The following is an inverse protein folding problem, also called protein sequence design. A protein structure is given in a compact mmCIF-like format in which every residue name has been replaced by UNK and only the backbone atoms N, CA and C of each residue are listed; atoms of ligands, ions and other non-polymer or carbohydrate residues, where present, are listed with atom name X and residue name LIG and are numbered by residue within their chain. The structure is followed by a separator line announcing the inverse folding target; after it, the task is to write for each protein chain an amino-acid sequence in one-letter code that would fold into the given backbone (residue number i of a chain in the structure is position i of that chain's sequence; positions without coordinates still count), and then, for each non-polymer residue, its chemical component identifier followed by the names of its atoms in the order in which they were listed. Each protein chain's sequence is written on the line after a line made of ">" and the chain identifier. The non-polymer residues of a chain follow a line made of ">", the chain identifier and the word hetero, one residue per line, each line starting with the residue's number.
data_IF_173204582415
#
_entry.id   IF_173204582415
#
_cell.length_a   1.000
_cell.length_b   1.000
_cell.length_c   1.000
_cell.angle_alpha   90.00
_cell.angle_beta   90.00
_cell.angle_gamma   90.00
#
_symmetry.space_group_name_H-M   'P 1'
#
loop_
_entity.id
_entity.type
_entity.pdbx_description
1 polymer ?
#
# COMPACT_ATOMS: atom_id res chain seq x y z
N UNK A 1 -2.23 17.25 -11.32
CA UNK A 1 -1.89 16.51 -9.65
C UNK A 1 -1.24 15.39 -9.53
N UNK A 2 -0.52 15.58 -8.37
CA UNK A 2 0.52 14.48 -7.61
C UNK A 2 0.03 13.81 -6.70
N UNK A 3 -0.55 12.63 -6.84
CA UNK A 3 -1.43 11.56 -5.81
C UNK A 3 -0.74 10.96 -5.33
N UNK A 4 0.04 10.51 -4.15
CA UNK A 4 0.78 9.73 -3.71
C UNK A 4 -0.67 8.59 -2.98
N UNK A 5 -0.68 7.10 -3.66
CA UNK A 5 -1.28 6.14 -3.56
C UNK A 5 -1.00 5.88 -2.35
N UNK A 6 0.06 5.82 -1.47
CA UNK A 6 0.62 4.74 -0.52
C UNK A 6 1.41 5.85 0.50
N UNK A 7 0.60 5.65 1.74
CA UNK A 7 0.94 6.51 2.59
C UNK A 7 -0.01 5.76 3.79
N UNK A 8 0.64 6.08 5.21
CA UNK A 8 0.27 5.05 6.45
C UNK A 8 -0.84 6.37 7.22
N UNK A 9 -1.45 6.26 7.66
CA UNK A 9 -1.95 6.98 8.86
C UNK A 9 -1.48 7.21 10.06
N UNK A 10 -0.69 8.15 10.30
CA UNK A 10 0.09 8.42 11.59
C UNK A 10 -0.81 7.76 12.80
N UNK A 11 0.12 7.19 13.39
CA UNK A 11 -0.51 6.84 14.96
C UNK A 11 -0.64 7.86 15.73
N UNK A 12 0.10 8.94 16.25
CA UNK A 12 0.23 9.51 17.15
C UNK A 12 -0.21 11.17 16.20
N UNK A 13 -0.76 12.20 17.17
CA UNK A 13 -1.05 13.06 17.20
C UNK A 13 0.02 14.12 17.28
N UNK A 14 0.27 14.27 17.80
CA UNK A 14 2.01 14.95 18.22
C UNK A 14 2.76 14.24 18.87
N UNK A 15 4.27 14.71 19.07
CA UNK A 15 5.65 14.48 19.80
C UNK A 15 4.96 14.06 21.14
N UNK A 16 4.85 14.48 22.38
CA UNK A 16 4.36 14.03 23.50
C UNK A 16 3.39 12.56 23.28
N UNK A 17 2.66 12.36 22.24
CA UNK A 17 2.02 10.91 22.46
C UNK A 17 2.78 10.13 21.69
N UNK A 18 4.08 10.34 20.99
CA UNK A 18 4.74 9.52 20.54
C UNK A 18 6.09 9.07 21.42
N UNK A 19 6.45 10.19 22.17
CA UNK A 19 7.20 9.85 23.03
C UNK A 19 7.46 9.15 24.20
N UNK A 20 5.92 9.06 24.38
CA UNK A 20 4.91 8.13 25.81
C UNK A 20 4.84 6.59 25.29
N UNK A 21 5.04 6.78 23.96
CA UNK A 21 4.28 5.27 23.71
C UNK A 21 5.79 3.96 23.78
N UNK A 22 4.87 2.92 24.14
CA UNK A 22 5.71 1.89 23.85
C UNK A 22 5.69 1.07 22.87
N UNK A 23 6.60 0.94 21.92
CA UNK A 23 6.53 0.35 20.80
C UNK A 23 7.48 -0.96 20.42
N UNK A 24 6.55 -1.94 20.23
CA UNK A 24 7.52 -2.88 20.17
C UNK A 24 7.65 -3.16 18.34
N UNK A 25 8.91 -4.16 19.16
CA UNK A 25 9.56 -3.96 17.41
C UNK A 25 8.86 -6.09 17.04
N UNK A 26 8.35 -5.73 15.72
CA UNK A 26 7.51 -6.84 15.15
C UNK A 26 8.67 -7.32 13.98
N UNK A 27 9.63 -6.61 13.80
CA UNK A 27 10.53 -7.33 12.66
C UNK A 27 11.75 -7.44 12.72
N UNK A 28 12.05 -8.75 12.27
CA UNK A 28 13.55 -8.96 12.48
C UNK A 28 14.30 -8.22 11.99
N UNK A 29 14.08 -7.61 10.98
CA UNK A 29 15.49 -6.50 10.26
C UNK A 29 14.57 -5.30 9.90
N UNK A 30 15.24 -4.19 9.86
CA UNK A 30 14.75 -2.73 9.70
C UNK A 30 14.04 -2.66 7.94
N UNK A 31 13.40 -2.23 8.01
CA UNK A 31 12.35 -1.79 7.04
C UNK A 31 13.58 -0.99 5.97
N UNK A 32 14.23 0.03 6.43
CA UNK A 32 15.34 0.93 5.91
C UNK A 32 16.24 0.59 6.68
N UNK A 33 17.58 0.07 6.44
CA UNK A 33 18.87 0.26 7.44
C UNK A 33 19.55 1.63 7.43
N UNK A 34 19.12 2.38 6.42
CA UNK A 34 19.64 4.20 6.91
C UNK A 34 18.65 4.68 7.02
N UNK A 35 17.44 4.51 7.82
CA UNK A 35 16.28 5.20 8.93
C UNK A 35 16.05 4.85 9.95
N UNK A 36 16.06 5.11 11.22
CA UNK A 36 15.39 5.24 12.17
C UNK A 36 13.68 4.53 12.25
N UNK A 37 13.43 4.05 13.13
CA UNK A 37 11.89 3.60 13.32
C UNK A 37 10.93 4.22 13.15
N UNK A 38 10.24 4.43 11.84
CA UNK A 38 9.36 5.28 11.28
C UNK A 38 7.95 5.22 12.23
N UNK A 39 7.21 4.35 13.02
CA UNK A 39 6.33 4.08 13.51
C UNK A 39 6.05 4.77 13.93
N UNK A 40 6.47 5.77 14.48
CA UNK A 40 6.74 7.16 15.64
C UNK A 40 6.38 8.31 15.12
N UNK A 41 5.97 8.11 13.81
CA UNK A 41 5.73 9.20 12.99
C UNK A 41 4.09 10.06 13.84
N UNK A 42 4.58 11.73 13.55
CA UNK A 42 2.92 12.66 14.30
C UNK A 42 2.19 12.95 12.84
N UNK A 43 1.16 13.16 13.24
CA UNK A 43 0.24 13.83 12.54
C UNK A 43 1.03 15.82 11.30
N UNK A 44 1.89 16.34 11.99
CA UNK A 44 2.35 17.18 11.43
C UNK A 44 3.68 16.83 10.85
N UNK A 45 4.33 15.93 11.52
CA UNK A 45 5.27 15.17 10.48
C UNK A 45 5.42 14.49 9.21
N UNK A 46 3.98 14.33 8.97
CA UNK A 46 3.25 13.42 7.52
C UNK A 46 3.01 14.72 6.80
N UNK A 47 2.22 16.05 7.63
CA UNK A 47 1.72 16.63 6.67
C UNK A 47 2.83 17.54 6.48
N UNK A 48 3.77 17.85 6.95
CA UNK A 48 5.27 18.43 6.06
C UNK A 48 6.29 17.72 4.84
N UNK A 49 5.58 16.22 5.45
CA UNK A 49 6.16 14.89 4.10
C UNK A 49 5.35 15.62 3.18
N UNK A 50 3.86 15.81 3.18
CA UNK A 50 2.97 15.80 2.54
C UNK A 50 2.97 17.03 1.39
N UNK A 51 3.92 17.77 1.69
CA UNK A 51 4.04 19.16 0.76
C UNK A 51 4.35 19.21 -0.55
N UNK A 52 5.00 17.73 -1.17
CA UNK A 52 5.71 17.61 -2.39
C UNK A 52 4.52 16.93 -2.82
N UNK A 53 3.43 16.74 -2.79
CA UNK A 53 1.80 16.00 -3.31
C UNK A 53 0.93 16.87 -3.36
N UNK A 54 0.09 16.70 -4.01
CA UNK A 54 -1.46 17.52 -4.11
C UNK A 54 -2.26 16.60 -2.99
N UNK A 55 -2.16 15.88 -3.41
CA UNK A 55 -3.08 14.68 -2.37
C UNK A 55 -2.55 13.33 -1.54
N UNK A 56 -2.87 12.73 -1.08
CA UNK A 56 -2.22 11.57 -0.63
C UNK A 56 -3.61 10.97 -0.30
N UNK A 57 -3.47 9.41 -0.31
CA UNK A 57 -4.17 8.12 0.15
C UNK A 57 -3.75 7.95 1.50
N UNK A 58 -4.54 7.76 2.04
CA UNK A 58 -4.06 7.33 3.56
C UNK A 58 -4.90 6.37 4.48
N UNK A 59 -4.17 5.63 5.08
CA UNK A 59 -5.05 4.21 5.19
C UNK A 59 -4.04 3.42 6.74
N UNK A 60 -4.75 2.48 7.26
CA UNK A 60 -3.74 1.49 8.04
C UNK A 60 -4.39 0.15 7.42
N UNK A 61 -3.60 -0.33 8.78
CA UNK A 61 -3.57 -2.50 7.86
C UNK A 61 -4.67 -2.98 9.32
N UNK A 62 -5.87 -2.91 9.20
CA UNK A 62 -6.86 -4.25 10.45
C UNK A 62 -5.97 -5.41 11.09
N UNK A 63 -6.71 -5.68 11.87
CA UNK A 63 -6.26 -7.14 12.16
C UNK A 63 -7.30 -7.83 12.23
N UNK A 64 -7.05 -9.36 12.61
CA UNK A 64 -8.29 -10.39 12.08
C UNK A 64 -9.04 -10.01 13.55
N UNK A 65 -10.28 -10.21 13.37
CA UNK A 65 -11.55 -10.10 14.77
C UNK A 65 -11.42 -11.13 15.46
N UNK A 66 -11.12 -12.21 15.52
CA UNK A 66 -10.82 -13.35 16.20
C UNK A 66 -9.21 -12.85 17.49
N UNK A 67 -8.42 -11.95 17.21
CA UNK A 67 -7.02 -11.83 17.59
C UNK A 67 -5.82 -12.39 17.16
N UNK A 68 -6.55 -14.14 16.33
CA UNK A 68 -5.98 -14.92 15.87
C UNK A 68 -4.90 -14.74 15.09
N UNK A 69 -4.02 -13.89 14.98
CA UNK A 69 -3.35 -13.05 14.08
C UNK A 69 -1.59 -13.70 13.34
N UNK A 70 -1.83 -14.83 13.92
CA UNK A 70 -0.48 -15.55 13.60
C UNK A 70 -0.81 -16.73 13.77
N UNK A 71 0.63 -17.71 13.05
CA UNK A 71 0.58 -19.54 13.55
C UNK A 71 0.65 -19.60 15.15
N UNK A 72 -0.09 -20.78 15.27
CA UNK A 72 0.15 -21.16 16.51
C UNK A 72 1.43 -21.36 17.21
N UNK A 73 2.27 -20.93 18.23
CA UNK A 73 2.99 -21.55 19.08
C UNK A 73 4.18 -20.49 18.47
N UNK A 74 3.79 -19.12 18.57
CA UNK A 74 4.70 -17.82 18.97
C UNK A 74 4.31 -16.87 19.71
N UNK A 75 5.69 -16.50 20.80
CA UNK A 75 5.87 -16.41 21.83
C UNK A 75 4.60 -14.84 22.09
N UNK A 76 3.58 -14.70 23.15
CA UNK A 76 2.90 -13.59 22.84
C UNK A 76 3.48 -12.34 23.35
N UNK A 77 4.19 -12.21 23.70
CA UNK A 77 5.44 -10.65 24.21
C UNK A 77 5.67 -10.07 22.98
N UNK A 78 5.68 -10.72 21.60
CA UNK A 78 6.43 -10.26 20.46
C UNK A 78 5.45 -10.11 19.96
N UNK A 79 3.68 -10.07 19.94
CA UNK A 79 3.15 -9.98 18.88
C UNK A 79 2.45 -8.64 19.06
N UNK A 80 2.60 -7.91 17.64
CA UNK A 80 1.77 -6.42 17.84
C UNK A 80 -0.11 -6.98 17.56
N UNK A 81 -0.88 -6.84 18.52
CA UNK A 81 -2.31 -7.22 18.08
C UNK A 81 -2.69 -6.21 17.09
N UNK A 82 -2.80 -6.05 15.82
CA UNK A 82 -3.30 -4.95 14.84
C UNK A 82 -4.87 -4.70 15.15
N UNK A 83 -5.05 -3.58 15.58
CA UNK A 83 -6.61 -2.82 16.04
C UNK A 83 -7.67 -3.81 14.88
N UNK A 84 -8.59 -3.85 15.93
CA UNK A 84 -9.57 -4.07 14.35
C UNK A 84 -10.40 -3.37 13.48
N UNK A 85 -10.91 -3.97 12.54
CA UNK A 85 -11.06 -2.81 11.60
C UNK A 85 -11.60 -1.27 12.07
N UNK A 86 -12.72 -1.59 13.12
CA UNK A 86 -13.57 -0.17 13.55
C UNK A 86 -12.79 0.88 13.79
N UNK A 87 -11.87 0.20 15.09
CA UNK A 87 -10.90 1.52 15.64
C UNK A 87 -10.05 1.92 14.09
N UNK A 88 -9.64 1.17 13.57
CA UNK A 88 -8.62 1.48 12.19
C UNK A 88 -9.08 2.30 11.36
N UNK A 89 -10.80 1.99 10.87
CA UNK A 89 -10.73 3.01 9.94
C UNK A 89 -11.27 4.34 10.48
N UNK A 90 -12.09 4.64 12.12
CA UNK A 90 -12.32 5.62 12.94
C UNK A 90 -10.79 6.47 13.48
N UNK A 91 -9.79 5.77 13.33
CA UNK A 91 -8.79 6.49 13.36
C UNK A 91 -7.89 7.34 12.19
N UNK A 92 -8.09 6.37 10.89
CA UNK A 92 -8.26 6.94 9.49
C UNK A 92 -9.18 8.13 8.89
N UNK A 93 -10.86 8.15 9.66
CA UNK A 93 -11.39 9.26 9.49
C UNK A 93 -11.25 10.07 9.89
N UNK A 94 -10.64 9.83 11.35
CA UNK A 94 -10.37 11.40 12.18
C UNK A 94 -9.19 12.11 11.38
N UNK A 95 -8.23 11.41 10.89
CA UNK A 95 -7.13 12.35 10.63
C UNK A 95 -7.36 12.99 8.91
N UNK A 96 -8.36 11.90 8.14
CA UNK A 96 -8.64 12.57 6.73
C UNK A 96 -9.98 14.11 6.90
N UNK A 97 -10.69 13.87 8.07
CA UNK A 97 -11.37 15.04 8.30
C UNK A 97 -10.52 16.13 9.17
N UNK A 98 -9.32 16.30 9.45
CA UNK A 98 -8.49 17.13 10.09
C UNK A 98 -7.74 17.87 9.26
N UNK A 99 -7.65 17.56 7.69
CA UNK A 99 -7.36 18.07 6.42
C UNK A 99 -7.90 17.43 5.18
N UNK A 100 -9.02 17.53 4.77
CA UNK A 100 -9.84 17.04 4.32
C UNK A 100 -9.60 17.15 3.10
N UNK A 101 -9.05 18.55 2.45
CA UNK A 101 -8.49 18.93 0.95
C UNK A 101 -6.94 18.02 0.22
N UNK A 102 -6.49 17.68 1.59
CA UNK A 102 -5.11 16.73 1.69
C UNK A 102 -5.04 15.47 1.23
N UNK A 103 -6.19 14.77 1.97
CA UNK A 103 -6.28 13.64 2.47
C UNK A 103 -7.36 12.68 1.88
N UNK A 104 -7.26 11.48 1.55
CA UNK A 104 -8.17 10.43 0.82
C UNK A 104 -7.83 9.16 1.45
N UNK A 105 -9.42 8.79 2.55
CA UNK A 105 -9.49 7.62 3.71
C UNK A 105 -9.63 6.75 2.97
N UNK A 106 -8.98 5.75 3.03
CA UNK A 106 -9.21 4.25 2.39
C UNK A 106 -9.47 3.18 3.94
N UNK A 107 -10.45 2.99 4.28
CA UNK A 107 -11.09 1.87 5.27
C UNK A 107 -10.06 0.25 4.96
N UNK A 108 -9.55 -0.64 6.11
CA UNK A 108 -9.24 -1.68 5.84
C UNK A 108 -10.36 -2.62 7.07
N UNK A 109 -10.47 -3.46 6.03
CA UNK A 109 -11.28 -4.58 7.24
C UNK A 109 -10.52 -6.06 6.71
N UNK A 110 -11.48 -6.75 7.34
CA UNK A 110 -11.09 -8.17 7.57
C UNK A 110 -12.04 -9.04 6.86
N UNK A 111 -11.37 -10.07 5.97
CA UNK A 111 -13.05 -10.79 4.97
C UNK A 111 -13.16 -12.34 6.39
N UNK A 112 -12.72 -12.36 7.24
CA UNK A 112 -13.32 -13.21 8.64
C UNK A 112 -14.17 -12.24 9.40
N UNK A 113 -14.20 -10.87 9.08
CA UNK A 113 -15.29 -10.04 10.44
C UNK A 113 -16.65 -10.45 10.25
N UNK A 114 -17.34 -11.25 11.10
CA UNK A 114 -18.79 -11.33 11.07
C UNK A 114 -19.65 -9.68 10.47
N UNK A 115 -19.42 -8.56 10.93
CA UNK A 115 -19.21 -7.25 10.47
C UNK A 115 -19.10 -6.62 9.35
N UNK A 116 -17.99 -7.40 8.59
CA UNK A 116 -17.29 -7.12 7.72
C UNK A 116 -18.10 -6.05 6.63
N UNK A 117 -19.38 -6.39 6.21
CA UNK A 117 -19.90 -5.65 5.35
C UNK A 117 -20.71 -4.59 5.51
N UNK A 118 -21.22 -4.36 7.38
CA UNK A 118 -22.14 -3.34 7.69
C UNK A 118 -20.63 -2.58 8.24
N UNK A 119 -19.51 -2.74 8.18
CA UNK A 119 -18.36 -1.63 8.52
C UNK A 119 -17.72 -1.41 7.35
N UNK A 120 -18.28 -2.19 6.06
CA UNK A 120 -17.76 -1.26 4.75
C UNK A 120 -18.98 -0.53 4.63
N UNK A 121 -20.15 -0.66 5.05
CA UNK A 121 -21.29 0.57 4.51
C UNK A 121 -21.03 1.34 5.44
N UNK A 122 -20.70 1.39 6.67
CA UNK A 122 -20.39 2.75 7.40
C UNK A 122 -19.20 3.28 7.27
N UNK A 123 -18.10 2.44 6.76
CA UNK A 123 -16.88 3.14 6.63
C UNK A 123 -17.22 4.74 5.08
N UNK A 124 -17.82 3.65 4.41
CA UNK A 124 -18.11 4.76 3.16
C UNK A 124 -19.40 5.67 3.73
N UNK A 125 -20.68 5.22 4.02
CA UNK A 125 -21.87 6.19 4.64
C UNK A 125 -21.05 7.15 5.39
N UNK A 126 -20.91 6.57 7.17
CA UNK A 126 -20.73 7.65 7.97
C UNK A 126 -19.19 8.53 7.92
N UNK A 127 -18.29 7.97 7.52
CA UNK A 127 -16.57 8.07 7.72
C UNK A 127 -16.39 8.66 6.11
N UNK A 128 -16.81 8.44 4.86
CA UNK A 128 -16.95 9.35 4.16
C UNK A 128 -15.08 8.79 3.61
N UNK A 129 -14.83 7.12 3.64
CA UNK A 129 -13.91 6.43 3.27
C UNK A 129 -14.27 6.17 1.58
N UNK A 130 -12.67 6.00 1.23
CA UNK A 130 -13.24 6.01 -0.68
C UNK A 130 -12.69 4.27 -1.04
N UNK A 131 -11.96 3.71 -0.47
CA UNK A 131 -11.17 2.64 -1.19
C UNK A 131 -11.15 1.75 -0.26
N UNK A 132 -9.95 0.81 0.31
CA UNK A 132 -9.71 -0.19 0.54
C UNK A 132 -8.21 -0.85 0.58
N UNK A 133 -7.48 -0.61 1.73
CA UNK A 133 -6.56 -1.47 1.88
C UNK A 133 -6.41 -2.14 3.09
N UNK A 134 -5.97 -3.92 1.78
CA UNK A 134 -5.69 -5.30 2.64
C UNK A 134 -3.93 -5.47 2.73
N UNK A 135 -4.04 -6.29 3.45
CA UNK A 135 -2.45 -6.60 3.79
C UNK A 135 -2.66 -8.21 4.07
N UNK A 136 -2.74 -9.36 2.98
CA UNK A 136 -3.18 -10.92 3.46
C UNK A 136 -2.45 -11.27 3.97
N UNK A 137 -1.07 -11.12 3.83
CA UNK A 137 0.12 -11.60 4.86
C UNK A 137 0.07 -11.17 5.80
N UNK A 138 -0.32 -10.04 6.53
CA UNK A 138 -0.30 -9.12 7.47
C UNK A 138 -1.51 -9.54 8.00
N UNK A 139 -2.78 -9.41 7.55
CA UNK A 139 -3.89 -9.88 7.98
C UNK A 139 -4.08 -11.76 8.45
N UNK A 140 -3.14 -12.75 7.75
CA UNK A 140 -3.77 -13.95 8.12
C UNK A 140 -4.84 -14.43 7.24
N UNK A 141 -5.03 -14.33 6.16
CA UNK A 141 -6.41 -14.73 4.82
C UNK A 141 -5.61 -14.88 3.58
N UNK A 142 -6.31 -15.94 2.97
CA UNK A 142 -6.10 -16.78 1.82
C UNK A 142 -6.88 -15.31 0.84
N UNK A 143 -6.21 -14.53 -0.10
CA UNK A 143 -7.06 -13.84 -0.74
C UNK A 143 -8.10 -14.47 -2.01
N UNK A 144 -7.49 -16.06 -2.38
CA UNK A 144 -8.12 -16.62 -3.20
C UNK A 144 -9.53 -17.61 -2.18
N UNK A 145 -9.68 -17.58 -0.89
CA UNK A 145 -10.37 -18.41 -0.21
C UNK A 145 -12.11 -17.67 -0.29
N UNK A 146 -12.74 -18.18 0.10
CA UNK A 146 -14.65 -17.68 -0.22
C UNK A 146 -14.58 -16.78 0.70
N UNK A 147 -14.14 -16.77 2.35
CA UNK A 147 -14.55 -15.33 2.82
C UNK A 147 -13.79 -14.08 1.79
N UNK A 148 -12.73 -14.23 1.23
CA UNK A 148 -12.44 -13.00 1.08
C UNK A 148 -12.93 -12.75 -0.62
N UNK A 149 -13.67 -13.72 -1.17
CA UNK A 149 -14.88 -12.92 -2.09
C UNK A 149 -16.24 -12.92 -1.82
N UNK A 150 -16.48 -12.68 -0.59
CA UNK A 150 -17.46 -11.88 -0.12
C UNK A 150 -17.20 -10.34 -0.15
N UNK A 151 -15.82 -10.25 0.30
CA UNK A 151 -15.46 -8.46 0.31
C UNK A 151 -14.70 -8.18 -0.88
N UNK A 152 -14.84 -8.99 -2.23
CA UNK A 152 -14.13 -8.66 -3.43
C UNK A 152 -15.27 -8.26 -3.81
N UNK A 153 -16.38 -9.13 -3.77
CA UNK A 153 -18.03 -8.52 -4.57
C UNK A 153 -18.55 -7.63 -3.93
N UNK A 154 -18.45 -7.33 -2.68
CA UNK A 154 -19.16 -5.78 -1.98
C UNK A 154 -18.34 -4.92 -2.45
N UNK A 155 -16.84 -4.98 -2.94
CA UNK A 155 -16.10 -4.10 -2.85
C UNK A 155 -16.18 -3.23 -4.62
N UNK A 156 -16.50 -4.34 -5.76
CA UNK A 156 -16.42 -4.06 -6.95
C UNK A 156 -18.39 -3.70 -6.64
N UNK A 157 -18.95 -4.17 -6.16
CA UNK A 157 -20.30 -3.65 -6.61
C UNK A 157 -20.43 -1.92 -5.73
N UNK A 158 -19.58 -1.51 -4.92
CA UNK A 158 -19.58 -0.22 -4.49
C UNK A 158 -18.69 0.66 -5.13
N UNK A 159 -17.87 -0.15 -6.21
CA UNK A 159 -16.74 0.40 -6.76
C UNK A 159 -15.80 0.69 -6.30
N UNK A 160 -15.31 0.35 -5.34
CA UNK A 160 -14.41 0.72 -4.37
C UNK A 160 -12.88 0.04 -4.90
N UNK A 161 -12.11 1.15 -5.05
CA UNK A 161 -10.47 0.64 -5.24
C UNK A 161 -9.69 -0.39 -4.04
N UNK A 162 -9.36 -1.07 -4.27
CA UNK A 162 -8.36 -1.90 -3.48
C UNK A 162 -6.83 -1.90 -4.00
N UNK A 163 -6.17 -1.50 -2.52
CA UNK A 163 -4.39 -1.09 -2.68
C UNK A 163 -4.42 -2.50 -1.39
N UNK A 164 -3.69 -3.59 -2.08
CA UNK A 164 -3.86 -5.31 -1.55
C UNK A 164 -2.07 -5.03 -1.13
N UNK A 165 -1.22 -4.90 -0.30
CA UNK A 165 0.29 -5.40 0.14
C UNK A 165 0.33 -6.63 -0.63
N UNK A 166 1.72 -6.11 -1.74
CA UNK A 166 2.42 -7.28 -2.41
C UNK A 166 3.48 -7.46 -2.24
N UNK A 167 4.43 -8.76 -2.18
CA UNK A 167 5.50 -8.65 -1.90
C UNK A 167 6.44 -8.75 -0.90
N UNK A 168 7.31 -9.00 -0.29
CA UNK A 168 7.98 -9.62 1.13
C UNK A 168 7.89 -7.90 2.22
N UNK A 169 7.99 -8.95 3.37
CA UNK A 169 7.73 -8.05 4.71
C UNK A 169 8.79 -8.62 5.91
N UNK A 170 9.59 -7.61 6.56
CA UNK A 170 10.39 -8.24 7.46
C UNK A 170 9.48 -8.86 8.75
N UNK A 171 8.28 -8.67 8.47
CA UNK A 171 7.69 -9.57 9.63
C UNK A 171 7.38 -11.01 9.67
N UNK A 172 7.60 -11.59 10.73
CA UNK A 172 8.18 -12.99 10.98
C UNK A 172 6.88 -13.83 10.96
N UNK A 173 5.56 -13.76 11.02
CA UNK A 173 5.06 -14.80 10.62
C UNK A 173 3.66 -14.04 9.62
N UNK A 174 4.30 -12.97 8.82
CA UNK A 174 3.73 -12.55 7.05
C UNK A 174 4.15 -13.60 6.44
N UNK A 175 2.82 -14.27 6.40
CA UNK A 175 2.98 -15.70 5.22
C UNK A 175 3.35 -14.79 3.71
N UNK A 176 4.40 -14.94 3.10
CA UNK A 176 4.77 -14.67 2.00
C UNK A 176 3.59 -15.10 0.83
N UNK A 177 3.22 -16.54 0.85
CA UNK A 177 2.43 -16.62 -0.62
C UNK A 177 1.21 -16.10 -0.46
N UNK A 178 0.67 -15.80 0.54
CA UNK A 178 -0.32 -14.45 0.26
C UNK A 178 -0.51 -13.02 -0.11
N UNK A 179 0.80 -12.95 0.18
CA UNK A 179 1.16 -11.40 -0.70
C UNK A 179 2.05 -11.81 -2.12
N UNK A 180 1.67 -12.58 -2.35
CA UNK A 180 2.16 -13.33 -4.00
C UNK A 180 1.47 -12.72 -5.02
N UNK A 181 2.09 -11.94 -5.94
CA UNK A 181 0.92 -11.39 -6.79
C UNK A 181 0.31 -11.86 -7.91
N UNK A 182 1.32 -12.91 -7.57
CA UNK A 182 0.06 -14.31 -8.81
C UNK A 182 -2.00 -14.26 -8.41
N UNK A 183 -1.99 -14.79 -7.11
CA UNK A 183 -3.53 -14.59 -6.84
C UNK A 183 -3.84 -13.49 -7.04
N UNK A 184 -3.90 -12.08 -7.41
CA UNK A 184 -4.22 -11.23 -8.09
C UNK A 184 -5.02 -11.12 -9.44
N UNK A 185 -3.70 -12.25 -9.94
CA UNK A 185 -4.34 -12.70 -11.56
C UNK A 185 -5.44 -13.29 -11.47
N UNK A 186 -5.89 -14.61 -10.61
CA UNK A 186 -7.44 -15.12 -10.27
C UNK A 186 -8.64 -13.87 -9.80
N UNK A 187 -7.88 -13.40 -9.13
CA UNK A 187 -9.19 -12.31 -8.27
C UNK A 187 -9.50 -11.41 -9.33
N UNK A 188 -8.49 -10.84 -9.82
CA UNK A 188 -8.89 -9.61 -11.11
C UNK A 188 -9.79 -10.25 -12.23
N UNK A 189 -9.65 -11.66 -12.72
CA UNK A 189 -10.17 -12.58 -13.45
C UNK A 189 -11.82 -12.69 -12.74
N UNK A 190 -11.64 -12.99 -11.78
CA UNK A 190 -13.38 -13.59 -11.06
C UNK A 190 -13.86 -12.33 -10.90
N UNK A 191 -13.22 -10.90 -10.72
CA UNK A 191 -13.96 -9.87 -10.80
C UNK A 191 -13.59 -8.50 -11.41
N UNK A 192 -13.67 -8.45 -12.68
CA UNK A 192 -13.11 -8.15 -13.49
C UNK A 192 -13.51 -6.57 -13.61
N UNK A 193 -14.50 -5.96 -12.98
CA UNK A 193 -14.57 -4.43 -12.68
C UNK A 193 -14.23 -3.87 -11.19
N UNK A 194 -13.51 -5.09 -10.30
CA UNK A 194 -12.88 -4.26 -9.63
C UNK A 194 -11.49 -3.74 -9.91
N UNK A 195 -11.29 -2.32 -9.22
CA UNK A 195 -9.70 -1.55 -9.71
C UNK A 195 -8.70 -2.57 -8.22
N UNK A 196 -7.67 -3.08 -8.48
CA UNK A 196 -6.65 -3.30 -7.71
C UNK A 196 -5.85 -2.48 -7.99
N UNK A 197 -4.98 -1.97 -6.62
CA UNK A 197 -3.54 -1.91 -6.95
C UNK A 197 -2.61 -2.95 -5.83
N UNK A 198 -1.45 -3.31 -6.86
CA UNK A 198 -0.16 -3.87 -6.42
C UNK A 198 0.86 -2.87 -5.46
N UNK A 199 0.76 -3.05 -4.32
CA UNK A 199 1.61 -2.36 -3.89
C UNK A 199 3.09 -2.60 -4.13
N UNK A 200 4.04 -1.60 -3.93
CA UNK A 200 5.70 -1.78 -4.05
C UNK A 200 5.99 -2.72 -5.53
N UNK A 201 4.95 -2.45 -6.26
CA UNK A 201 5.40 -3.33 -7.38
C UNK A 201 5.67 -4.82 -7.62
N UNK A 202 4.77 -5.19 -6.14
CA UNK A 202 5.19 -6.47 -5.65
C UNK A 202 6.31 -7.31 -5.21
N UNK A 203 7.28 -6.29 -5.07
CA UNK A 203 8.88 -6.39 -4.70
C UNK A 203 9.12 -7.42 -3.35
N UNK A 204 9.87 -9.00 -3.91
CA UNK A 204 10.63 -9.00 -5.38
C UNK A 204 10.30 -9.87 -6.32
N UNK A 205 9.06 -10.25 -6.66
CA UNK A 205 7.95 -10.62 -7.91
C UNK A 205 7.55 -9.91 -8.64
N UNK A 206 8.18 -8.78 -9.12
CA UNK A 206 8.13 -7.79 -9.70
C UNK A 206 7.64 -8.30 -11.41
N UNK A 207 8.49 -9.21 -11.78
CA UNK A 207 8.23 -10.17 -13.35
C UNK A 207 6.52 -10.82 -13.21
N UNK A 208 5.99 -10.92 -11.81
CA UNK A 208 5.02 -11.82 -11.97
C UNK A 208 3.75 -10.60 -11.59
N UNK A 209 3.67 -9.31 -11.14
CA UNK A 209 3.56 -8.41 -10.41
C UNK A 209 2.93 -7.66 -12.33
N UNK A 210 4.45 -7.48 -13.05
CA UNK A 210 4.33 -7.45 -14.38
C UNK A 210 3.30 -8.36 -15.47
N UNK A 211 3.14 -9.17 -14.92
CA UNK A 211 2.35 -10.28 -15.86
C UNK A 211 1.23 -10.16 -15.82
N UNK A 212 0.44 -9.52 -14.42
CA UNK A 212 -0.74 -9.76 -14.19
C UNK A 212 -1.26 -8.19 -14.51
N UNK A 213 -0.51 -6.92 -14.24
CA UNK A 213 -0.84 -5.77 -14.46
C UNK A 213 -0.71 -5.40 -15.76
N UNK A 214 -0.03 -6.25 -16.73
CA UNK A 214 -0.27 -6.09 -18.34
C UNK A 214 -1.44 -6.96 -18.86
N UNK A 215 -1.69 -7.92 -17.77
CA UNK A 215 -2.57 -8.72 -18.22
C UNK A 215 -4.18 -7.96 -17.93
N UNK A 216 -4.21 -7.69 -17.35
CA UNK A 216 -5.72 -7.13 -16.69
C UNK A 216 -6.19 -5.25 -16.71
N UNK A 217 -7.14 -5.00 -17.74
CA UNK A 217 -7.06 -3.87 -17.38
C UNK A 217 -7.36 -2.99 -15.87
N UNK A 218 -8.30 -3.45 -15.15
CA UNK A 218 -8.53 -2.81 -14.24
C UNK A 218 -7.43 -3.72 -12.91
N UNK A 219 -6.03 -3.97 -13.60
CA UNK A 219 -5.13 -3.72 -12.65
C UNK A 219 -3.59 -2.95 -12.63
N UNK A 220 -3.60 -2.63 -11.42
CA UNK A 220 -2.60 -1.54 -11.71
C UNK A 220 -1.26 -2.22 -10.93
N UNK A 221 0.09 -0.96 -10.32
CA UNK A 221 0.72 -1.27 -9.12
C UNK A 221 1.88 -0.10 -8.89
N UNK A 222 1.65 0.11 -7.69
CA UNK A 222 2.76 1.33 -7.29
C UNK A 222 3.70 1.25 -7.04
N UNK A 223 4.43 1.99 -7.35
CA UNK A 223 6.02 2.20 -7.19
C UNK A 223 6.65 2.95 -6.34
N UNK A 224 6.21 2.29 -5.02
CA UNK A 224 6.38 2.70 -3.32
C UNK A 224 7.56 2.31 -3.20
N UNK A 225 8.27 2.33 -2.23
CA UNK A 225 9.09 1.50 -1.28
C UNK A 225 10.49 0.68 -2.52
N UNK A 226 10.51 1.46 -3.26
CA UNK A 226 11.80 1.09 -4.01
C UNK A 226 13.05 1.48 -4.27
N UNK A 227 13.02 2.71 -4.38
CA UNK A 227 13.97 3.82 -5.14
C UNK A 227 15.49 3.32 -3.86
N UNK A 228 15.43 3.28 -2.54
CA UNK A 228 16.15 2.94 -1.85
C UNK A 228 17.04 1.23 -2.23
N UNK A 229 16.23 0.62 -3.48
CA UNK A 229 16.82 -0.14 -3.66
C UNK A 229 17.41 -0.50 -5.15
N UNK A 230 18.28 0.43 -5.61
CA UNK A 230 18.95 0.86 -6.38
C UNK A 230 18.73 0.14 -7.81
N UNK A 231 18.94 -1.24 -7.53
CA UNK A 231 19.37 -2.23 -8.42
C UNK A 231 17.89 -2.95 -8.46
N UNK A 232 17.19 -3.08 -7.71
CA UNK A 232 15.31 -3.75 -7.99
C UNK A 232 14.51 -2.89 -8.54
N UNK A 233 14.87 -1.15 -8.02
CA UNK A 233 14.13 0.03 -8.88
C UNK A 233 14.59 -0.23 -10.33
N UNK A 234 15.77 -0.07 -10.49
CA UNK A 234 15.87 -0.03 -12.25
C UNK A 234 15.53 -1.55 -12.95
N UNK A 235 16.08 -2.67 -12.24
CA UNK A 235 15.22 -3.88 -13.26
C UNK A 235 13.57 -3.94 -13.06
N UNK A 236 12.82 -3.46 -12.04
CA UNK A 236 11.52 -3.22 -12.37
C UNK A 236 11.22 -2.50 -13.32
N UNK A 237 11.53 -1.09 -13.23
CA UNK A 237 11.02 -0.12 -13.87
C UNK A 237 11.87 -0.05 -15.50
N UNK A 238 12.90 -1.06 -15.60
CA UNK A 238 13.54 -1.04 -16.82
C UNK A 238 12.48 -2.70 -17.68
N UNK A 239 11.73 -3.46 -16.92
CA UNK A 239 11.15 -4.55 -17.35
C UNK A 239 9.70 -3.66 -17.66
N UNK A 240 8.89 -3.12 -16.89
CA UNK A 240 7.92 -2.02 -17.16
C UNK A 240 7.79 -1.97 -18.28
N UNK A 241 9.08 -0.93 -18.90
CA UNK A 241 9.87 -0.47 -20.05
C UNK A 241 9.76 -0.85 -21.27
N UNK A 242 10.06 -2.16 -21.16
CA UNK A 242 10.47 -3.14 -22.08
C UNK A 242 9.15 -4.50 -22.53
N UNK A 243 7.95 -4.02 -21.45
CA UNK A 243 6.60 -4.52 -21.67
C UNK A 243 5.71 -3.73 -21.37
N UNK A 244 6.34 -2.53 -22.19
CA UNK A 244 5.17 -1.35 -22.23
C UNK A 244 4.32 -1.21 -20.95
N UNK A 245 4.20 -1.16 -19.93
CA UNK A 245 3.29 -1.05 -18.72
C UNK A 245 3.48 0.20 -17.95
N UNK A 246 4.34 0.58 -18.16
CA UNK A 246 4.43 2.38 -17.07
C UNK A 246 3.39 3.14 -17.24
N UNK A 247 2.27 2.43 -18.28
CA UNK A 247 1.61 3.71 -17.87
C UNK A 247 0.27 2.59 -17.06
N UNK A 248 0.53 1.58 -16.51
CA UNK A 248 0.30 1.06 -15.81
C UNK A 248 0.80 1.02 -14.13
N UNK A 249 1.38 1.88 -13.93
CA UNK A 249 1.94 2.21 -12.32
C UNK A 249 1.72 3.99 -12.29
N UNK A 250 1.24 3.18 -10.36
CA UNK A 250 1.03 4.58 -10.05
C UNK A 250 2.01 5.47 -8.99
N UNK A 251 1.88 6.57 -8.60
CA UNK A 251 3.09 7.37 -8.09
C UNK A 251 2.55 6.62 -6.57
N UNK A 252 3.52 6.35 -6.03
CA UNK A 252 3.20 6.08 -4.13
C UNK A 252 4.56 5.89 -3.29
N UNK A 253 4.88 6.17 -2.00
CA UNK A 253 6.15 6.40 -1.64
C UNK A 253 6.17 5.51 -0.25
N UNK A 254 4.78 4.80 -0.06
CA UNK A 254 5.06 4.10 1.70
C UNK A 254 5.48 4.79 2.83
N UNK A 255 5.46 6.25 2.63
CA UNK A 255 5.02 7.05 3.81
C UNK A 255 4.78 6.43 5.10
N UNK A 256 5.53 6.43 6.93
CA UNK A 256 6.96 7.02 6.84
C UNK A 256 7.98 6.04 6.11
N UNK A 257 7.49 5.04 5.45
CA UNK A 257 9.05 4.15 4.81
C UNK A 257 9.75 5.20 4.83
N UNK A 258 9.46 6.06 3.23
CA UNK A 258 10.22 6.81 2.33
C UNK A 258 9.12 7.66 2.20
N UNK A 259 9.75 9.31 1.94
CA UNK A 259 9.05 10.41 1.57
C UNK A 259 8.73 10.06 0.03
N UNK A 260 7.38 11.03 -0.03
CA UNK A 260 7.29 11.64 -1.60
C UNK A 260 7.97 12.02 -2.40
N UNK A 261 9.26 13.19 -1.37
CA UNK A 261 9.93 14.20 -2.38
C UNK A 261 11.08 12.93 -2.72
N UNK A 262 11.31 11.94 -1.63
CA UNK A 262 12.75 11.52 -2.01
C UNK A 262 12.23 10.26 -2.71
N UNK A 263 10.96 9.79 -3.09
CA UNK A 263 10.63 8.92 -4.09
C UNK A 263 10.66 9.37 -5.72
N UNK A 264 10.15 10.84 -5.90
CA UNK A 264 10.44 11.80 -7.01
C UNK A 264 11.53 12.27 -7.19
N UNK A 265 11.90 12.51 -6.35
CA UNK A 265 13.54 12.94 -6.48
C UNK A 265 14.79 11.36 -6.86
N UNK A 266 14.28 10.49 -6.99
CA UNK A 266 15.21 9.32 -7.41
C UNK A 266 14.79 8.95 -8.76
N UNK A 267 13.72 9.55 -9.30
CA UNK A 267 13.53 9.32 -10.34
C UNK A 267 14.60 10.00 -12.11
N UNK A 268 15.01 11.23 -11.56
CA UNK A 268 16.03 11.34 -12.46
C UNK A 268 17.36 10.31 -12.53
N UNK A 269 17.30 9.92 -10.80
CA UNK A 269 18.51 9.19 -10.71
C UNK A 269 18.96 7.54 -11.25
N UNK A 270 17.65 6.95 -11.87
CA UNK A 270 17.27 5.75 -11.83
C UNK A 270 18.57 4.93 -12.78
N UNK A 271 19.20 5.98 -13.46
CA UNK A 271 20.15 4.90 -14.81
C UNK A 271 21.73 5.03 -14.21
N UNK A 272 21.95 5.74 -13.05
CA UNK A 272 23.55 6.48 -12.25
C UNK A 272 24.06 5.27 -12.35
N UNK A 273 23.49 3.95 -11.52
CA UNK A 273 24.26 2.70 -11.19
C UNK A 273 24.35 2.16 -12.72
N UNK A 274 24.00 2.62 -13.83
CA UNK A 274 24.24 1.97 -15.37
C UNK A 274 25.58 2.79 -15.75
N UNK A 275 26.52 3.67 -15.25
CA UNK A 275 27.62 4.40 -15.59
C UNK A 275 28.51 3.58 -16.39
N UNK A 276 29.22 4.04 -17.07
CA UNK A 276 30.17 3.27 -17.97
C UNK A 276 29.91 1.61 -18.33
N UNK A 277 28.50 1.21 -18.59
CA UNK A 277 28.11 0.12 -18.93
C UNK A 277 26.99 0.50 -20.52
N UNK A 278 26.77 -1.02 -21.03
CA UNK A 278 25.57 -1.08 -21.95
C UNK A 278 24.86 -1.13 -21.84
N UNK A 279 24.04 -1.74 -20.38
CA UNK A 279 22.93 -1.64 -20.06
C UNK A 279 22.07 -0.98 -20.68
N UNK A 280 20.71 -1.65 -21.10
CA UNK A 280 19.75 -0.57 -21.46
C UNK A 280 18.90 0.43 -20.69
N UNK A 281 18.92 1.53 -20.64
CA UNK A 281 17.99 2.34 -19.66
C UNK A 281 16.60 2.61 -19.47
N UNK A 282 16.51 3.12 -18.60
CA UNK A 282 14.61 3.45 -18.48
C UNK A 282 14.76 5.06 -19.23
N UNK A 283 13.99 5.30 -19.37
CA UNK A 283 12.86 6.54 -20.32
C UNK A 283 12.62 7.64 -18.91
N UNK A 284 13.88 8.60 -18.62
CA UNK A 284 13.28 9.19 -17.37
C UNK A 284 12.17 9.86 -17.72
N UNK A 285 11.63 10.77 -18.77
CA UNK A 285 10.66 11.51 -19.41
C UNK A 285 9.38 10.71 -19.16
N UNK A 286 9.53 9.15 -19.84
CA UNK A 286 8.01 8.77 -19.10
C UNK A 286 7.87 7.83 -17.71
N UNK A 287 8.93 7.83 -17.27
CA UNK A 287 9.34 8.04 -15.86
C UNK A 287 7.80 8.98 -15.04
N UNK A 288 8.57 9.69 -14.93
CA UNK A 288 8.08 10.99 -14.88
C UNK A 288 6.52 11.13 -14.70
N UNK A 289 5.99 11.02 -15.94
CA UNK A 289 4.71 10.84 -16.32
C UNK A 289 3.80 9.90 -14.98
N UNK A 290 4.62 9.05 -14.95
CA UNK A 290 4.01 8.00 -13.61
C UNK A 290 3.52 9.33 -12.57
N UNK A 291 4.45 10.19 -11.73
CA UNK A 291 4.31 11.20 -10.98
C UNK A 291 3.42 12.08 -11.31
N UNK A 292 2.83 12.49 -12.35
CA UNK A 292 1.86 13.41 -12.77
C UNK A 292 0.29 12.68 -13.30
N UNK A 293 0.30 11.62 -13.31
CA UNK A 293 -1.18 10.71 -13.45
C UNK A 293 -2.19 10.67 -13.18
N UNK A 294 -3.42 10.63 -13.67
CA UNK A 294 -4.79 11.24 -13.97
C UNK A 294 -4.90 10.22 -12.84
N UNK A 295 -4.67 10.21 -11.25
CA UNK A 295 -4.60 8.79 -10.36
C UNK A 295 -6.42 8.76 -10.12
N UNK A 296 -6.91 10.10 -9.59
CA UNK A 296 -8.03 9.96 -9.33
C UNK A 296 -8.78 9.26 -10.53
N UNK A 297 -9.43 9.62 -11.51
CA UNK A 297 -10.13 8.82 -12.68
C UNK A 297 -9.74 7.35 -12.91
N UNK A 298 -8.67 7.16 -12.54
CA UNK A 298 -8.30 5.87 -13.04
C UNK A 298 -8.94 5.09 -11.46
N UNK A 299 -8.54 5.18 -10.45
CA UNK A 299 -9.20 5.12 -9.34
C UNK A 299 -10.72 5.20 -9.22
N UNK A 300 -11.82 6.17 -9.58
CA UNK A 300 -12.72 6.69 -9.46
C UNK A 300 -12.63 7.01 -8.35
N UNK A 301 -11.99 8.37 -7.95
CA UNK A 301 -12.16 8.86 -7.02
C UNK A 301 -12.64 10.60 -7.30
N UNK A 302 -12.89 10.74 -8.30
CA UNK A 302 -13.21 11.93 -8.61
C UNK A 302 -14.64 12.78 -7.71
#
# INVERSE_FOLDING_TARGET
>A
MIIDVHTHTPRYRNKAEADDARTPVTANAPMRPDRPDPSRTTWDEYMAAMQAVDRAIVFNIAGPPDGDQFPRGLPEDGVVRREQARAVNDATAAFVHAYPEKLIGFMSVHPRDPQLLEEMDRAVGDLGLRGIKLGPNYQNFDPLGDDASALFSRAQEMGLPILLHQGTSPVQFADLDWAHPRHLDRVATRFPKLRLILAHFGHPWQVDALAVIRKHPNVWADISALHYRPWSYWTSLRLATEWAVLHKLLFGSDFPVASPQETIDAIPHINDLLEGTALPRVPVDELMQVVHRDTLDILGLD
#
